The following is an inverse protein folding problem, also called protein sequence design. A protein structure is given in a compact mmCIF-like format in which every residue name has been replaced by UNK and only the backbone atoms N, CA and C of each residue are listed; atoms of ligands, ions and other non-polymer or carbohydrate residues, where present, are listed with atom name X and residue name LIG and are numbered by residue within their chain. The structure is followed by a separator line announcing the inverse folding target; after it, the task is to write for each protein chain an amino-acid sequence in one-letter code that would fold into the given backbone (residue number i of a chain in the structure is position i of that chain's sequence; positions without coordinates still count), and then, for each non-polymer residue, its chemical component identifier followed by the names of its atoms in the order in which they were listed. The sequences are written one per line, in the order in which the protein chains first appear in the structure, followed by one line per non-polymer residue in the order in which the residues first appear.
data_IF_073373837569
#
_entry.id   IF_073373837569
#
_cell.length_a   1.000
_cell.length_b   1.000
_cell.length_c   1.000
_cell.angle_alpha   90.00
_cell.angle_beta   90.00
_cell.angle_gamma   90.00
#
_symmetry.space_group_name_H-M   'P 1'
#
loop_
_entity.id
_entity.type
_entity.pdbx_description
1 polymer ?
#
# COMPACT_ATOMS: atom_id res chain seq x y z
N UNK A 1 -27.35 1.04 -48.12
CA UNK A 1 -27.32 1.43 -46.66
C UNK A 1 -26.43 0.83 -45.50
N UNK A 2 -25.49 0.73 -45.94
CA UNK A 2 -24.19 1.47 -44.96
C UNK A 2 -24.45 1.24 -43.87
N UNK A 3 -23.23 -0.30 -43.59
CA UNK A 3 -22.76 -0.74 -42.23
C UNK A 3 -21.71 0.13 -41.82
N UNK A 4 -21.74 0.71 -40.62
CA UNK A 4 -20.76 1.19 -40.24
C UNK A 4 -20.03 0.66 -39.11
N UNK A 5 -18.55 0.22 -40.38
CA UNK A 5 -17.34 -0.67 -39.19
C UNK A 5 -16.99 0.31 -38.38
N UNK A 6 -16.67 -0.57 -37.27
CA UNK A 6 -16.29 0.08 -36.11
C UNK A 6 -14.85 -0.51 -35.77
N UNK A 7 -13.92 0.15 -36.47
CA UNK A 7 -12.34 -0.45 -36.11
C UNK A 7 -12.19 -0.16 -34.82
N UNK A 8 -11.84 -1.11 -33.82
CA UNK A 8 -10.71 -1.24 -32.65
C UNK A 8 -9.79 -1.52 -33.10
N UNK A 9 -8.69 -0.39 -32.15
CA UNK A 9 -7.29 -0.01 -32.67
C UNK A 9 -6.77 -1.69 -31.85
N UNK A 10 -6.72 -2.96 -32.88
CA UNK A 10 -5.51 -3.50 -32.35
C UNK A 10 -4.43 -3.55 -32.10
N UNK A 11 -4.31 -3.48 -30.43
CA UNK A 11 -2.99 -3.02 -29.62
C UNK A 11 -2.59 -4.36 -29.68
N UNK A 12 -1.63 -5.37 -30.74
CA UNK A 12 -0.62 -6.07 -30.94
C UNK A 12 0.40 -5.31 -30.49
N UNK A 13 1.09 -5.49 -29.61
CA UNK A 13 3.35 -5.70 -29.77
C UNK A 13 3.50 -6.32 -28.69
N UNK A 14 3.64 -7.81 -28.64
CA UNK A 14 4.11 -8.51 -27.76
C UNK A 14 5.96 -8.72 -27.84
N UNK A 15 6.67 -7.12 -28.10
CA UNK A 15 7.91 -7.41 -28.80
C UNK A 15 8.92 -6.24 -27.96
N UNK A 16 8.42 -5.56 -26.82
CA UNK A 16 9.20 -4.58 -26.33
C UNK A 16 10.61 -5.69 -25.15
N UNK A 17 11.98 -5.67 -25.52
CA UNK A 17 12.51 -6.16 -25.09
C UNK A 17 12.71 -5.87 -23.24
N UNK A 18 12.22 -4.81 -22.61
CA UNK A 18 12.45 -4.59 -21.47
C UNK A 18 11.64 -5.30 -20.49
N UNK A 19 10.86 -6.79 -20.60
CA UNK A 19 10.26 -7.04 -20.02
C UNK A 19 11.08 -8.24 -19.12
N UNK A 20 12.07 -8.58 -19.31
CA UNK A 20 13.11 -8.78 -18.17
C UNK A 20 13.74 -8.44 -17.07
N UNK A 21 14.09 -7.13 -16.64
CA UNK A 21 14.56 -6.09 -16.05
C UNK A 21 13.25 -5.76 -14.67
N UNK A 22 12.16 -5.40 -15.00
CA UNK A 22 11.26 -5.07 -14.50
C UNK A 22 11.00 -6.13 -12.66
N UNK A 23 10.63 -7.59 -12.59
CA UNK A 23 10.94 -8.72 -12.19
C UNK A 23 11.68 -8.49 -10.97
N UNK A 24 13.00 -8.01 -11.46
CA UNK A 24 14.00 -8.12 -10.68
C UNK A 24 13.92 -7.14 -9.55
N UNK A 25 13.97 -5.54 -10.36
CA UNK A 25 13.40 -4.22 -9.36
C UNK A 25 12.78 -4.41 -8.30
N UNK A 26 11.28 -5.12 -8.61
CA UNK A 26 10.70 -5.58 -7.64
C UNK A 26 10.82 -6.13 -6.55
N UNK A 27 11.40 -7.35 -6.40
CA UNK A 27 11.59 -8.00 -4.99
C UNK A 27 12.88 -7.40 -4.70
N UNK A 28 13.47 -6.52 -5.28
CA UNK A 28 14.17 -5.29 -4.53
C UNK A 28 13.92 -4.75 -3.75
N UNK A 29 12.41 -3.91 -4.21
CA UNK A 29 11.50 -3.25 -3.73
C UNK A 29 10.69 -3.17 -2.68
N UNK A 30 10.09 -4.64 -2.27
CA UNK A 30 9.18 -5.33 -1.25
C UNK A 30 10.19 -5.83 -1.03
N UNK A 31 11.61 -6.81 -0.91
CA UNK A 31 12.28 -6.80 0.28
C UNK A 31 12.98 -5.64 0.67
N UNK A 32 12.92 -4.25 0.06
CA UNK A 32 13.66 -3.18 0.47
C UNK A 32 12.49 -2.72 1.44
N UNK A 33 11.59 -2.48 1.46
CA UNK A 33 10.22 -2.01 1.70
C UNK A 33 9.96 -3.41 2.90
N UNK A 34 10.17 -4.76 2.59
CA UNK A 34 9.76 -5.52 3.83
C UNK A 34 10.95 -5.33 5.10
N UNK A 35 12.22 -5.26 4.58
CA UNK A 35 12.89 -5.51 5.51
C UNK A 35 13.59 -4.14 6.17
N UNK A 36 12.95 -2.62 6.05
CA UNK A 36 13.34 -1.60 6.62
C UNK A 36 12.81 -1.30 8.03
N UNK A 37 14.00 -1.49 8.40
CA UNK A 37 14.11 -1.27 9.59
C UNK A 37 13.23 -0.33 10.77
N UNK A 38 12.82 -1.31 11.54
CA UNK A 38 12.15 -0.21 12.67
C UNK A 38 12.74 -0.69 14.02
N UNK A 39 12.55 0.40 14.85
CA UNK A 39 12.99 0.65 16.52
C UNK A 39 11.74 0.52 17.22
N UNK A 40 11.53 -0.59 17.99
CA UNK A 40 10.51 -0.57 19.60
C UNK A 40 10.53 0.20 20.82
N UNK A 41 9.96 0.43 21.17
CA UNK A 41 9.59 0.56 22.88
C UNK A 41 9.29 0.44 23.71
N UNK A 42 9.29 0.19 24.52
CA UNK A 42 7.78 -0.30 25.41
C UNK A 42 7.84 0.96 26.43
N UNK A 43 6.55 1.37 26.21
CA UNK A 43 6.08 2.59 27.15
C UNK A 43 5.33 2.53 28.29
N UNK A 44 5.64 1.53 28.77
CA UNK A 44 5.22 0.94 30.48
C UNK A 44 6.02 1.58 31.38
N UNK A 45 7.22 2.02 31.46
CA UNK A 45 8.04 2.73 32.25
C UNK A 45 8.10 3.93 32.43
N UNK A 46 7.83 4.60 31.91
CA UNK A 46 7.81 6.72 32.26
C UNK A 46 7.08 7.29 31.86
N UNK A 47 5.19 7.08 31.67
CA UNK A 47 4.38 7.66 31.31
C UNK A 47 4.48 8.56 29.99
N UNK A 48 3.30 9.17 29.69
CA UNK A 48 3.76 9.42 27.73
C UNK A 48 3.93 10.98 28.31
N UNK A 49 5.07 10.85 28.43
CA UNK A 49 5.81 12.17 28.16
C UNK A 49 6.31 12.05 26.65
N UNK A 50 5.94 12.48 25.41
CA UNK A 50 6.56 12.02 24.13
C UNK A 50 6.86 13.44 23.53
N UNK A 51 7.68 13.66 23.49
CA UNK A 51 8.23 14.70 22.62
C UNK A 51 7.41 14.47 21.00
N UNK A 52 7.01 15.17 20.51
CA UNK A 52 7.08 15.18 19.27
C UNK A 52 8.49 15.35 18.40
N UNK A 53 8.10 14.40 17.89
CA UNK A 53 9.47 13.53 17.11
C UNK A 53 9.93 14.59 16.00
N UNK A 54 11.04 14.42 15.71
CA UNK A 54 11.95 15.29 15.15
C UNK A 54 11.48 15.18 13.81
N UNK A 55 11.49 16.48 13.46
CA UNK A 55 11.10 16.27 11.77
C UNK A 55 10.93 15.11 10.73
N UNK A 56 11.77 14.29 11.27
CA UNK A 56 12.40 13.12 10.19
C UNK A 56 12.18 11.67 10.97
N UNK A 57 11.75 11.84 12.14
CA UNK A 57 10.99 9.97 12.81
C UNK A 57 9.47 10.65 12.72
N UNK A 58 8.85 9.29 12.43
CA UNK A 58 7.46 9.12 12.62
C UNK A 58 6.92 7.77 13.78
N UNK A 59 6.42 8.08 14.57
CA UNK A 59 5.97 7.29 15.74
C UNK A 59 4.83 6.49 15.79
N UNK A 60 4.30 5.29 15.70
CA UNK A 60 3.18 4.68 15.83
C UNK A 60 2.94 3.62 17.21
N UNK A 61 1.57 3.62 17.71
CA UNK A 61 1.17 2.91 18.80
C UNK A 61 0.59 1.74 18.28
N UNK A 62 0.87 0.38 18.60
CA UNK A 62 0.22 -0.54 18.48
C UNK A 62 -0.83 -1.10 19.76
N UNK A 63 -2.11 -1.27 19.32
CA UNK A 63 -3.14 -1.57 20.31
C UNK A 63 -3.71 -2.66 19.68
N UNK A 64 -4.70 -3.77 20.61
CA UNK A 64 -5.66 -4.48 20.34
C UNK A 64 -7.31 -3.79 19.76
N UNK A 65 -7.37 -4.51 18.82
CA UNK A 65 -8.44 -3.76 18.11
C UNK A 65 -9.70 -3.39 18.72
N UNK A 66 -10.20 -4.32 19.53
CA UNK A 66 -11.23 -4.60 20.58
C UNK A 66 -11.58 -3.59 21.76
N UNK A 67 -10.38 -3.13 21.99
CA UNK A 67 -10.67 -2.62 23.23
C UNK A 67 -10.22 -3.54 24.35
N UNK A 68 -9.97 -4.94 23.84
CA UNK A 68 -10.39 -6.26 24.91
C UNK A 68 -8.92 -6.32 25.30
N UNK A 69 -8.52 -6.21 26.52
CA UNK A 69 -7.25 -6.51 28.00
C UNK A 69 -5.80 -5.87 26.99
N UNK A 70 -5.22 -5.75 28.22
CA UNK A 70 -3.72 -5.14 27.87
C UNK A 70 -3.23 -6.15 26.88
N UNK A 71 -2.12 -6.11 26.45
CA UNK A 71 -1.17 -6.92 25.72
C UNK A 71 -0.35 -7.49 26.92
N UNK A 72 -0.12 -8.70 27.14
CA UNK A 72 0.25 -9.60 27.71
C UNK A 72 1.96 -9.11 27.92
N UNK A 73 2.53 -8.94 29.07
CA UNK A 73 3.82 -8.48 29.27
C UNK A 73 4.61 -10.12 28.46
N UNK A 74 4.22 -10.95 28.27
CA UNK A 74 5.12 -12.28 27.34
C UNK A 74 4.63 -11.81 25.95
N UNK A 75 3.77 -11.36 25.80
CA UNK A 75 3.19 -10.94 24.18
C UNK A 75 3.99 -9.45 23.94
N UNK A 76 4.26 -8.45 25.11
CA UNK A 76 5.39 -7.42 24.50
C UNK A 76 6.67 -7.85 24.23
N UNK A 77 7.28 -8.58 25.34
CA UNK A 77 8.09 -9.47 25.13
C UNK A 77 8.39 -10.15 24.09
N UNK A 78 7.46 -10.87 23.50
CA UNK A 78 7.86 -11.76 22.48
C UNK A 78 7.78 -10.34 21.10
N UNK A 79 7.13 -9.79 20.98
CA UNK A 79 6.91 -8.89 20.15
C UNK A 79 8.03 -7.90 19.79
N UNK A 80 8.57 -7.53 21.32
CA UNK A 80 9.81 -6.18 21.34
C UNK A 80 10.91 -7.16 20.80
N UNK A 81 11.15 -8.52 20.74
CA UNK A 81 11.82 -9.47 20.10
C UNK A 81 12.18 -9.79 18.97
N UNK A 82 11.18 -10.45 18.28
CA UNK A 82 10.76 -10.48 17.39
C UNK A 82 10.60 -9.40 16.17
N UNK A 83 9.92 -8.06 15.79
CA UNK A 83 9.50 -7.48 15.57
C UNK A 83 10.70 -6.32 15.15
N UNK A 84 11.46 -6.40 13.99
CA UNK A 84 12.73 -5.51 13.42
C UNK A 84 12.76 -4.80 12.36
N UNK A 85 11.49 -5.14 10.97
CA UNK A 85 11.14 -5.14 10.20
C UNK A 85 9.89 -4.73 9.47
N UNK A 86 9.81 -4.14 8.66
CA UNK A 86 8.01 -3.86 8.29
C UNK A 86 7.10 -5.79 7.87
N UNK A 87 8.20 -6.58 7.79
CA UNK A 87 7.31 -8.00 7.25
C UNK A 87 6.99 -8.59 8.66
N UNK A 88 8.05 -8.31 9.94
CA UNK A 88 7.56 -8.67 10.89
C UNK A 88 6.30 -7.89 11.79
N UNK A 89 6.22 -7.01 11.44
CA UNK A 89 5.61 -5.81 12.18
C UNK A 89 4.42 -6.41 11.21
N UNK A 90 3.91 -6.54 10.16
CA UNK A 90 2.64 -6.82 9.31
C UNK A 90 2.56 -8.61 10.02
N UNK A 91 3.29 -9.47 9.88
CA UNK A 91 2.68 -10.83 10.58
C UNK A 91 2.39 -10.37 12.04
N UNK A 92 2.96 -9.77 13.07
CA UNK A 92 2.74 -9.55 14.48
C UNK A 92 1.39 -8.60 14.45
N UNK A 93 0.74 -7.77 13.59
CA UNK A 93 -0.49 -7.12 13.51
C UNK A 93 -1.60 -8.06 13.10
N UNK A 94 -1.21 -9.12 12.55
CA UNK A 94 -2.10 -9.87 12.47
C UNK A 94 -2.52 -11.06 13.45
N UNK A 95 -0.94 -12.00 13.69
CA UNK A 95 -1.20 -12.51 14.75
C UNK A 95 -1.52 -12.34 16.17
N UNK A 96 -1.69 -10.89 16.47
CA UNK A 96 -1.92 -10.13 17.88
C UNK A 96 -3.37 -9.61 17.37
N UNK A 97 -3.80 -9.56 16.16
CA UNK A 97 -5.26 -8.75 15.70
C UNK A 97 -4.53 -7.46 16.84
N UNK A 98 -3.65 -6.42 16.27
CA UNK A 98 -3.47 -5.19 16.54
C UNK A 98 -3.67 -3.99 15.53
N UNK A 99 -4.17 -3.22 15.84
CA UNK A 99 -4.73 -2.14 15.23
C UNK A 99 -3.03 -0.88 15.58
N UNK A 100 -2.31 -0.30 14.34
CA UNK A 100 -1.84 0.92 14.32
C UNK A 100 -2.96 2.05 14.49
N UNK A 101 -2.48 2.63 15.46
CA UNK A 101 -3.00 4.09 16.36
C UNK A 101 -1.91 4.71 15.97
N UNK A 102 -2.05 6.15 15.17
CA UNK A 102 -1.08 6.93 14.54
C UNK A 102 -1.39 8.48 15.23
N UNK A 103 -2.86 8.60 15.92
CA UNK A 103 -2.68 9.66 16.48
C UNK A 103 -2.35 9.72 18.16
N UNK A 104 -1.09 9.87 18.48
CA UNK A 104 -0.85 9.87 19.76
C UNK A 104 -1.61 10.82 20.81
N UNK A 105 -2.77 11.55 20.74
CA UNK A 105 -3.50 12.06 21.41
C UNK A 105 -4.49 11.49 21.81
N UNK A 106 -4.58 11.12 23.30
CA UNK A 106 -5.40 9.62 23.59
C UNK A 106 -4.90 8.17 23.78
N UNK A 107 -3.96 8.30 23.10
CA UNK A 107 -3.23 6.69 23.05
C UNK A 107 -3.39 6.03 24.11
N UNK A 108 -3.93 4.82 24.33
CA UNK A 108 -3.50 4.20 25.41
C UNK A 108 -2.22 3.94 26.26
N UNK A 109 -2.11 4.13 27.19
CA UNK A 109 -0.68 4.22 28.01
C UNK A 109 0.02 2.82 28.06
N UNK A 110 -0.63 1.84 27.48
CA UNK A 110 0.51 0.00 27.40
C UNK A 110 0.30 0.02 26.07
N UNK A 111 0.62 0.71 25.02
CA UNK A 111 0.53 0.10 24.15
C UNK A 111 2.53 0.23 23.96
N UNK A 112 2.34 -0.72 22.63
CA UNK A 112 3.57 -1.03 21.57
C UNK A 112 4.49 0.60 21.06
N UNK A 113 5.44 1.27 21.52
CA UNK A 113 5.66 2.24 20.41
C UNK A 113 6.39 1.76 19.35
N UNK A 114 6.30 2.53 17.91
CA UNK A 114 7.16 2.14 16.87
C UNK A 114 7.82 3.11 16.02
N UNK A 115 8.72 3.15 16.34
CA UNK A 115 9.84 4.23 15.44
C UNK A 115 10.66 4.03 14.13
N UNK A 116 10.23 4.90 13.48
CA UNK A 116 11.07 5.14 12.00
C UNK A 116 11.02 5.79 11.34
N UNK A 117 12.73 6.03 10.35
CA UNK A 117 12.98 7.09 9.85
C UNK A 117 11.74 7.19 8.87
N UNK A 118 11.51 8.11 8.65
CA UNK A 118 10.46 8.96 7.41
C UNK A 118 11.30 9.33 5.87
N UNK A 119 12.29 10.08 6.20
CA UNK A 119 13.14 10.20 4.65
C UNK A 119 14.05 8.67 4.70
N UNK A 120 14.43 7.85 5.19
CA UNK A 120 14.67 6.21 4.85
C UNK A 120 13.49 5.75 4.07
N UNK A 121 12.85 5.74 4.58
CA UNK A 121 11.25 5.14 4.37
C UNK A 121 11.01 5.56 2.56
N UNK A 122 10.61 7.28 2.87
CA UNK A 122 10.06 7.94 1.76
C UNK A 122 11.69 7.32 0.50
N UNK A 123 12.60 7.95 0.49
CA UNK A 123 13.93 6.73 -0.55
C UNK A 123 13.91 5.67 -0.82
N UNK A 124 13.42 5.01 -0.07
CA UNK A 124 12.93 3.29 -0.23
C UNK A 124 12.23 3.05 -1.18
N UNK A 125 10.80 3.80 -1.20
CA UNK A 125 9.67 3.99 -1.87
C UNK A 125 9.78 4.83 -2.81
N UNK A 126 10.35 6.12 -3.08
CA UNK A 126 10.82 6.70 -3.95
C UNK A 126 10.47 5.80 -5.59
N UNK A 127 10.81 4.67 -6.00
CA UNK A 127 11.20 4.42 -7.34
C UNK A 127 9.42 3.80 -7.51
N UNK A 128 8.86 2.97 -6.43
CA UNK A 128 7.19 3.21 -6.39
C UNK A 128 6.37 4.02 -6.96
N UNK A 129 6.51 5.25 -6.08
CA UNK A 129 6.19 6.57 -6.70
C UNK A 129 6.35 6.92 -7.77
N UNK A 130 7.30 6.50 -8.68
CA UNK A 130 7.83 6.76 -9.93
C UNK A 130 6.69 6.24 -11.02
N UNK A 131 6.90 4.88 -10.75
CA UNK A 131 6.17 3.67 -11.22
C UNK A 131 4.69 3.93 -11.43
N UNK A 132 4.34 4.58 -10.26
CA UNK A 132 2.64 5.04 -10.16
C UNK A 132 2.86 6.25 -10.34
N UNK A 133 3.05 7.54 -10.77
CA UNK A 133 2.83 8.35 -11.67
C UNK A 133 3.21 7.54 -12.74
N UNK A 134 3.96 7.15 -13.39
CA UNK A 134 4.18 6.68 -14.90
C UNK A 134 3.15 5.66 -15.18
N UNK A 135 1.98 5.00 -14.39
CA UNK A 135 1.08 4.49 -14.73
C UNK A 135 -0.12 5.20 -14.76
N UNK A 136 -0.59 6.25 -14.13
CA UNK A 136 -1.32 7.34 -13.84
C UNK A 136 -1.47 8.05 -15.63
N UNK A 137 -0.05 8.30 -16.09
CA UNK A 137 0.06 9.07 -17.23
C UNK A 137 -0.20 8.35 -18.28
N UNK A 138 -0.11 6.64 -18.41
CA UNK A 138 -0.85 5.92 -19.77
C UNK A 138 -2.22 6.04 -18.92
N UNK A 139 -3.17 6.04 -18.59
CA UNK A 139 -4.40 6.00 -18.04
C UNK A 139 -4.34 7.75 -18.62
N UNK A 140 -3.48 8.65 -19.09
CA UNK A 140 -4.06 9.42 -19.54
C UNK A 140 -4.09 10.88 -19.09
N UNK A 141 -3.48 10.81 -17.51
CA UNK A 141 -2.96 11.86 -16.56
C UNK A 141 -1.98 12.80 -17.03
N UNK A 142 -2.20 13.92 -17.30
CA UNK A 142 -1.11 14.90 -17.26
C UNK A 142 -0.25 15.04 -15.66
N UNK A 143 1.21 15.17 -15.24
CA UNK A 143 1.60 15.28 -14.20
C UNK A 143 0.90 16.71 -13.16
N UNK A 144 0.61 17.41 -14.15
CA UNK A 144 -0.79 18.97 -13.76
C UNK A 144 -1.90 17.72 -12.61
N UNK A 145 -2.29 17.68 -13.78
CA UNK A 145 -4.04 16.31 -13.14
C UNK A 145 -3.44 15.64 -11.83
N UNK A 146 -2.39 14.88 -11.69
CA UNK A 146 -1.58 14.13 -10.45
C UNK A 146 -1.58 15.01 -9.27
N UNK A 147 -0.82 16.02 -9.63
CA UNK A 147 -0.34 17.12 -8.38
C UNK A 147 -1.55 17.84 -7.79
N UNK A 148 -2.57 18.60 -9.16
CA UNK A 148 -3.91 18.75 -8.64
C UNK A 148 -4.92 17.55 -7.76
N UNK A 149 -4.41 16.07 -8.21
CA UNK A 149 -5.27 15.18 -7.75
C UNK A 149 -4.90 14.65 -5.92
N UNK A 150 -3.59 15.03 -6.27
CA UNK A 150 -2.71 14.87 -4.22
C UNK A 150 -2.98 16.08 -3.52
N UNK A 151 -3.12 17.07 -3.89
CA UNK A 151 -3.15 18.59 -3.31
C UNK A 151 -4.66 18.60 -3.08
N UNK A 152 -5.42 18.44 -4.20
CA UNK A 152 -7.15 18.57 -3.65
C UNK A 152 -7.42 17.98 -2.43
N UNK A 153 -6.76 16.61 -2.44
CA UNK A 153 -7.42 15.32 -1.87
C UNK A 153 -6.77 15.37 -0.54
N UNK A 154 -5.62 16.27 -0.33
CA UNK A 154 -4.92 16.05 0.93
C UNK A 154 -3.80 15.05 1.55
N UNK A 155 -3.50 14.74 0.55
CA UNK A 155 -2.82 13.36 0.00
C UNK A 155 -1.46 13.40 -0.05
N UNK A 156 -0.42 12.30 -0.09
CA UNK A 156 0.98 12.07 -0.84
C UNK A 156 1.31 11.58 -1.47
N UNK A 157 2.08 11.81 -2.50
CA UNK A 157 2.90 11.00 -3.57
C UNK A 157 2.66 9.41 -3.24
N UNK A 158 3.18 9.52 -2.15
CA UNK A 158 3.37 7.97 -1.97
C UNK A 158 1.23 6.92 -1.74
N UNK A 159 0.65 7.73 -1.54
CA UNK A 159 -0.49 7.35 -1.44
C UNK A 159 -0.77 6.84 -3.04
N UNK A 160 -0.51 7.31 -4.43
CA UNK A 160 -0.38 6.88 -5.28
C UNK A 160 -0.06 5.06 -5.23
N UNK A 161 0.50 4.74 -4.39
CA UNK A 161 1.61 3.33 -4.88
C UNK A 161 0.08 2.58 -4.31
N UNK A 162 -0.39 2.25 -3.43
CA UNK A 162 -1.67 1.55 -3.04
C UNK A 162 -2.93 1.27 -4.23
N UNK A 163 -3.26 2.87 -4.76
CA UNK A 163 -4.28 3.13 -5.54
C UNK A 163 -4.02 2.66 -6.97
N UNK A 164 -2.72 2.67 -7.18
CA UNK A 164 -2.29 2.14 -8.68
C UNK A 164 -1.84 0.61 -8.50
N UNK A 165 -1.48 0.07 -7.37
CA UNK A 165 -1.34 -1.13 -6.84
C UNK A 165 -2.51 -2.33 -7.60
N UNK A 166 -3.65 -1.70 -6.78
CA UNK A 166 -4.64 -2.35 -7.01
C UNK A 166 -5.51 -2.40 -8.09
N UNK A 167 -5.16 -1.24 -8.51
CA UNK A 167 -5.80 -1.18 -9.83
C UNK A 167 -5.00 -1.84 -11.18
N UNK A 168 -3.96 -1.49 -11.44
CA UNK A 168 -3.11 -2.57 -12.06
C UNK A 168 -3.24 -3.95 -11.74
N UNK A 169 -3.63 -4.92 -10.41
CA UNK A 169 -3.49 -6.24 -10.36
C UNK A 169 -5.08 -6.41 -11.10
N UNK A 170 -6.19 -5.50 -10.77
CA UNK A 170 -7.02 -5.98 -10.99
C UNK A 170 -7.56 -5.65 -12.80
N UNK A 171 -6.68 -4.85 -13.08
CA UNK A 171 -6.29 -4.76 -14.95
C UNK A 171 -5.98 -6.19 -15.74
N UNK A 172 -5.01 -6.59 -14.84
CA UNK A 172 -4.33 -8.12 -15.20
C UNK A 172 -4.92 -8.91 -15.48
N UNK A 173 -5.94 -9.32 -14.57
CA UNK A 173 -6.81 -10.50 -14.47
C UNK A 173 -7.96 -10.34 -15.78
N UNK A 174 -8.20 -8.95 -16.34
CA UNK A 174 -9.30 -8.68 -17.98
C UNK A 174 -8.17 -8.31 -19.29
N UNK A 175 -7.19 -8.16 -18.87
CA UNK A 175 -5.81 -8.08 -20.11
C UNK A 175 -4.39 -8.00 -19.83
N UNK A 176 -3.87 -8.70 -21.11
CA UNK A 176 -2.34 -8.74 -21.55
C UNK A 176 -1.61 -7.19 -21.31
N UNK A 177 -1.84 -6.25 -21.11
CA UNK A 177 -1.03 -4.78 -20.97
C UNK A 177 -1.07 -4.08 -19.73
N UNK A 178 0.30 -3.95 -19.34
CA UNK A 178 0.95 -3.23 -18.25
C UNK A 178 0.66 -3.91 -16.72
N UNK A 179 2.15 -4.07 -16.20
CA UNK A 179 2.20 -4.76 -15.31
C UNK A 179 2.75 -4.01 -13.91
N UNK A 180 1.86 -3.46 -13.10
CA UNK A 180 2.10 -3.21 -11.81
C UNK A 180 1.85 -4.68 -10.95
N UNK A 181 1.49 -5.37 -11.40
CA UNK A 181 1.27 -6.88 -10.99
C UNK A 181 2.70 -7.47 -10.46
N UNK A 182 3.62 -6.61 -11.96
CA UNK A 182 5.22 -7.66 -12.12
C UNK A 182 6.05 -6.26 -10.81
N UNK A 183 5.47 -5.61 -10.62
CA UNK A 183 5.45 -4.72 -9.77
C UNK A 183 5.15 -5.84 -8.01
N UNK A 184 4.14 -6.15 -7.79
CA UNK A 184 3.63 -6.55 -6.65
C UNK A 184 3.71 -7.71 -6.40
N UNK A 185 3.89 -8.42 -7.35
CA UNK A 185 3.59 -10.33 -7.54
C UNK A 185 4.53 -11.50 -8.60
N UNK A 186 5.08 -12.17 -8.23
CA UNK A 186 5.59 -12.85 -9.14
C UNK A 186 4.90 -13.98 -9.72
N UNK A 187 4.71 -13.73 -11.19
CA UNK A 187 4.03 -14.09 -12.68
C UNK A 187 3.95 -15.81 -12.30
N UNK A 188 4.04 -16.52 -11.12
CA UNK A 188 4.15 -17.85 -11.12
C UNK A 188 3.09 -18.36 -11.19
N UNK A 189 1.65 -18.09 -10.92
CA UNK A 189 0.88 -18.78 -9.79
C UNK A 189 -0.96 -18.11 -10.23
N UNK A 190 -1.85 -18.78 -10.56
CA UNK A 190 -2.83 -18.44 -11.38
C UNK A 190 -3.80 -17.37 -10.60
N UNK A 191 -3.50 -16.29 -9.56
CA UNK A 191 -3.99 -15.13 -9.15
C UNK A 191 -5.40 -14.66 -9.82
N UNK A 192 -6.85 -15.35 -9.06
CA UNK A 192 -7.86 -14.45 -9.44
C UNK A 192 -7.97 -12.74 -8.89
N UNK A 193 -8.55 -12.02 -10.38
CA UNK A 193 -9.32 -10.73 -9.76
C UNK A 193 -9.79 -10.62 -8.87
N UNK A 194 -10.70 -11.75 -7.92
CA UNK A 194 -11.08 -11.68 -6.73
C UNK A 194 -10.07 -12.61 -5.49
N UNK A 195 -8.78 -12.76 -5.58
CA UNK A 195 -7.55 -12.76 -5.08
C UNK A 195 -6.87 -11.67 -4.55
N UNK A 196 -6.89 -10.95 -5.76
CA UNK A 196 -6.38 -9.45 -5.77
C UNK A 196 -7.28 -8.33 -5.00
N UNK A 197 -8.86 -8.26 -5.16
CA UNK A 197 -9.82 -7.56 -4.72
C UNK A 197 -9.93 -8.15 -2.87
N UNK A 198 -9.51 -9.35 -2.56
CA UNK A 198 -9.89 -9.52 -1.24
C UNK A 198 -8.47 -9.39 -0.27
N UNK A 199 -7.23 -9.15 -1.30
CA UNK A 199 -6.15 -8.81 -0.16
C UNK A 199 -6.10 -7.22 -0.70
N UNK A 200 -6.51 -6.14 -1.54
CA UNK A 200 -7.25 -5.08 -1.71
C UNK A 200 -7.86 -4.99 -0.82
N UNK A 201 -9.39 -4.76 -0.62
CA UNK A 201 -10.04 -4.97 0.77
C UNK A 201 -9.42 -4.93 1.81
N UNK A 202 -8.73 -6.12 2.55
CA UNK A 202 -7.93 -5.80 3.60
C UNK A 202 -6.46 -4.64 3.90
N UNK A 203 -5.77 -4.69 2.86
CA UNK A 203 -4.77 -4.15 3.09
C UNK A 203 -4.91 -2.73 3.48
N UNK A 204 -5.89 -2.42 2.36
CA UNK A 204 -6.04 -0.74 1.99
C UNK A 204 -8.06 -0.43 2.15
N UNK A 205 -8.73 -1.29 1.92
CA UNK A 205 -9.88 -0.79 2.48
C UNK A 205 -11.46 -1.40 1.32
N UNK A 206 -12.43 -1.55 1.94
CA UNK A 206 -13.63 -1.53 0.71
C UNK A 206 -14.03 -0.59 0.11
N UNK A 207 -13.44 0.67 0.79
CA UNK A 207 -14.75 2.09 0.20
C UNK A 207 -13.61 2.55 -0.86
N UNK A 208 -12.43 2.24 -1.41
CA UNK A 208 -11.18 2.53 -2.52
C UNK A 208 -12.19 1.32 -3.34
N UNK A 209 -12.09 0.10 -3.09
CA UNK A 209 -12.65 -1.07 -4.08
C UNK A 209 -13.79 -0.82 -4.70
N UNK A 210 -14.55 -0.45 -3.78
CA UNK A 210 -16.31 0.50 -4.30
C UNK A 210 -16.38 1.85 -5.04
N UNK A 211 -15.04 2.64 -4.59
CA UNK A 211 -14.82 3.63 -5.73
C UNK A 211 -14.34 2.88 -7.24
N UNK A 212 -13.84 2.27 -7.21
CA UNK A 212 -12.79 1.84 -8.70
C UNK A 212 -14.22 0.52 -8.82
N UNK A 213 -15.33 0.15 -8.06
CA UNK A 213 -15.99 -1.27 -8.17
C UNK A 213 -17.05 -1.35 -8.38
N UNK A 214 -18.16 -0.31 -8.86
CA UNK A 214 -18.97 0.15 -9.15
C UNK A 214 -19.11 -0.33 -11.12
N UNK A 215 -18.03 -0.31 -11.45
CA UNK A 215 -17.63 -0.18 -13.10
C UNK A 215 -16.97 -2.11 -13.33
N UNK A 216 -17.88 -2.72 -14.14
CA UNK A 216 -17.16 -3.55 -14.87
C UNK A 216 -16.51 -3.06 -16.03
N UNK A 217 -15.82 -2.09 -15.78
CA UNK A 217 -15.62 -1.53 -17.27
C UNK A 217 -13.61 -1.77 -16.95
N UNK A 218 -13.22 -1.84 -18.15
CA UNK A 218 -11.86 -2.11 -19.01
C UNK A 218 -11.09 -0.95 -18.31
N UNK A 219 -11.64 -0.10 -18.24
CA UNK A 219 -11.47 1.08 -18.20
C UNK A 219 -12.13 2.40 -17.31
N UNK A 220 -10.98 2.55 -16.42
CA UNK A 220 -11.63 3.98 -15.20
C UNK A 220 -11.38 4.94 -15.89
N UNK A 221 -12.38 5.88 -15.41
CA UNK A 221 -12.66 7.18 -15.79
C UNK A 221 -11.66 7.93 -14.85
N UNK A 222 -10.73 9.48 -15.30
CA UNK A 222 -10.25 9.98 -14.29
C UNK A 222 -11.00 10.51 -13.52
N UNK A 223 -12.18 10.52 -13.38
CA UNK A 223 -12.86 10.87 -12.19
C UNK A 223 -13.35 9.83 -11.03
N UNK A 224 -13.34 8.33 -11.50
CA UNK A 224 -13.60 7.41 -10.74
C UNK A 224 -12.08 7.29 -9.79
N UNK A 225 -11.09 7.56 -10.73
CA UNK A 225 -9.29 7.44 -9.81
C UNK A 225 -9.31 8.21 -9.04
N UNK A 226 -9.35 9.83 -9.16
CA UNK A 226 -9.30 11.16 -8.30
C UNK A 226 -10.19 10.47 -7.18
N UNK A 227 -11.54 9.69 -7.37
CA UNK A 227 -12.59 9.47 -5.74
C UNK A 227 -11.66 8.61 -5.14
N UNK A 228 -11.15 7.46 -5.88
CA UNK A 228 -10.13 6.74 -5.44
C UNK A 228 -9.18 6.86 -4.56
N UNK A 229 -8.64 7.68 -4.81
CA UNK A 229 -7.14 8.51 -4.39
C UNK A 229 -7.51 9.10 -3.54
N UNK A 230 -8.83 9.83 -3.25
CA UNK A 230 -9.24 10.70 -1.92
C UNK A 230 -10.03 9.72 -0.70
N UNK A 231 -10.19 8.32 -1.31
CA UNK A 231 -10.25 7.58 -0.18
C UNK A 231 -9.04 6.97 0.27
N UNK A 232 -7.81 6.57 -1.12
CA UNK A 232 -6.46 6.41 -0.04
C UNK A 232 -5.78 7.55 0.74
N UNK A 233 -6.03 8.44 0.64
CA UNK A 233 -5.57 9.73 0.86
C UNK A 233 -5.81 9.85 2.36
N UNK A 234 -7.37 9.82 3.08
CA UNK A 234 -7.86 9.73 3.94
C UNK A 234 -7.68 8.85 4.75
N UNK A 235 -7.39 7.83 4.34
CA UNK A 235 -7.11 6.35 4.92
C UNK A 235 -5.42 5.95 5.14
N UNK A 236 -5.00 6.65 4.37
CA UNK A 236 -3.07 6.47 4.20
C UNK A 236 -2.95 7.59 5.83
N UNK A 237 -2.29 7.02 6.74
CA UNK A 237 -1.98 7.20 7.86
C UNK A 237 -0.22 7.78 7.79
N UNK A 238 -0.09 8.61 6.60
CA UNK A 238 1.08 8.62 6.31
C UNK A 238 2.00 7.67 5.67
N UNK A 239 3.63 8.24 5.47
CA UNK A 239 4.63 7.27 5.10
C UNK A 239 4.12 5.93 5.40
N UNK A 240 4.20 5.85 6.49
CA UNK A 240 3.85 4.31 7.64
C UNK A 240 2.90 3.47 7.04
N UNK A 241 1.52 4.06 6.89
CA UNK A 241 0.45 3.55 6.82
C UNK A 241 0.32 2.95 5.51
N UNK A 242 1.06 3.93 4.11
CA UNK A 242 1.29 3.37 2.94
C UNK A 242 2.45 1.73 2.94
N UNK A 243 3.42 2.22 3.45
CA UNK A 243 4.26 0.75 3.68
C UNK A 243 3.77 -0.13 4.12
N UNK A 244 2.96 -0.21 5.36
CA UNK A 244 2.13 -1.77 5.89
C UNK A 244 1.43 -2.26 4.57
N UNK A 245 0.42 -1.10 4.08
CA UNK A 245 -0.54 -1.21 3.10
C UNK A 245 0.14 -1.95 1.80
N UNK A 246 1.44 -1.49 1.61
CA UNK A 246 2.05 -2.16 0.68
C UNK A 246 2.41 -3.90 0.75
N UNK A 247 3.57 -3.90 1.99
CA UNK A 247 3.72 -4.91 2.40
C UNK A 247 2.37 -5.91 2.63
N UNK A 248 1.44 -5.47 3.50
CA UNK A 248 0.03 -6.35 3.88
C UNK A 248 0.23 -7.13 2.60
N UNK A 249 -0.77 -6.07 1.13
CA UNK A 249 -1.27 -6.48 -0.12
C UNK A 249 -0.27 -7.62 -0.34
N UNK A 250 0.97 -7.33 -0.43
CA UNK A 250 2.27 -8.21 -1.34
C UNK A 250 2.17 -9.28 -0.34
N UNK A 251 1.94 -9.63 0.78
CA UNK A 251 2.04 -10.87 1.80
C UNK A 251 1.08 -11.84 1.49
N UNK A 252 -0.50 -10.97 1.82
CA UNK A 252 -1.52 -11.54 1.00
C UNK A 252 -1.69 -12.39 -0.42
N UNK A 253 -1.54 -11.57 -1.21
CA UNK A 253 -1.14 -11.77 -2.45
C UNK A 253 -0.06 -13.07 -2.64
N UNK A 254 0.90 -13.46 -1.99
CA UNK A 254 1.61 -14.48 -1.94
C UNK A 254 1.24 -15.73 -1.56
N UNK A 255 0.12 -15.36 -0.15
CA UNK A 255 -0.46 -16.23 0.51
C UNK A 255 -1.62 -16.86 -0.25
N UNK A 256 -2.00 -16.54 -1.49
CA UNK A 256 -2.78 -16.77 -1.96
C UNK A 256 -2.79 -17.27 -3.82
N UNK A 257 -1.68 -17.15 -3.99
CA UNK A 257 -0.55 -17.06 -4.98
C UNK A 257 -0.51 -19.17 -4.84
#
# INVERSE_FOLDING_TARGET
MAAFILMAPSCTDESDPTFTDYSGKFKVLTNSIGNFKLKFKDISENGLNYRLSNDQTQQLILAPVDGGGELSQADRNHILSTVDNLNSLVATLENYNLEPIYNLQGAPSNGLLVEFNTNELLNVMAPAVHEAKNYLKRKGFSELEIDEMISHEGGAELDLIPLVSTMANVERSNFTSFHFSDILITPALAITSQDVFNCGMAAIGADILWALGSSNASKWSKKAIKKAFGVVAKRALGPIGVAIAVVSFSTCLAAVS
#
